data_IF_608991144265
#
_entry.id   IF_608991144265
#
_cell.length_a   1.000
_cell.length_b   1.000
_cell.length_c   1.000
_cell.angle_alpha   90.00
_cell.angle_beta   90.00
_cell.angle_gamma   90.00
#
_symmetry.space_group_name_H-M   'P 1'
#
loop_
_entity.id
_entity.type
_entity.pdbx_description
1 polymer ?
#
# COMPACT_ATOMS: atom_id res chain seq x y z
N UNK A 1 -6.99 11.85 4.62
CA UNK A 1 -6.21 11.39 3.96
C UNK A 1 -5.97 9.77 4.37
N UNK A 2 -5.64 9.00 4.08
CA UNK A 2 -5.38 7.43 4.40
C UNK A 2 -3.55 7.04 4.75
N UNK A 3 -3.45 6.61 5.64
CA UNK A 3 -1.97 6.22 6.31
C UNK A 3 -2.37 4.88 5.12
N UNK A 4 -0.54 3.90 4.65
CA UNK A 4 -0.32 2.79 4.14
C UNK A 4 1.19 2.58 5.17
N UNK A 5 1.57 1.43 4.61
CA UNK A 5 2.98 1.45 4.66
C UNK A 5 3.17 -0.40 4.19
N UNK A 6 4.33 -0.84 4.28
CA UNK A 6 4.72 -2.49 3.64
C UNK A 6 3.98 -3.68 4.44
N UNK A 7 3.23 -3.43 5.13
CA UNK A 7 2.65 -4.43 5.98
C UNK A 7 0.89 -4.01 5.58
N UNK A 8 0.64 -3.26 5.07
CA UNK A 8 -0.35 -3.04 4.30
C UNK A 8 -0.93 -4.30 3.21
N UNK A 9 -1.46 -5.07 3.31
CA UNK A 9 -1.60 -6.16 2.64
C UNK A 9 -3.15 -6.61 2.73
N UNK A 10 -3.24 -7.53 1.30
CA UNK A 10 -4.69 -8.17 0.56
C UNK A 10 -5.72 -6.76 0.67
N UNK A 11 -6.44 -6.79 1.41
CA UNK A 11 -7.52 -5.88 1.43
C UNK A 11 -6.84 -4.19 2.13
N UNK A 12 -5.57 -4.52 2.49
CA UNK A 12 -5.03 -3.48 2.68
C UNK A 12 -4.08 -2.48 1.55
N UNK A 13 -4.49 -3.39 0.63
CA UNK A 13 -3.86 -2.86 -0.70
C UNK A 13 -4.90 -2.65 -1.18
N UNK A 14 -6.06 -2.79 -1.63
CA UNK A 14 -7.57 -2.97 -2.43
C UNK A 14 -8.10 -1.54 -2.02
N UNK A 15 -8.06 -1.35 -0.68
CA UNK A 15 -8.99 -0.77 0.01
C UNK A 15 -8.11 1.03 -0.07
N UNK A 16 -6.78 1.20 -0.44
CA UNK A 16 -6.27 2.54 -0.48
C UNK A 16 -6.08 3.12 -2.14
N UNK A 17 -5.87 1.70 -2.83
CA UNK A 17 -6.35 1.76 -4.18
C UNK A 17 -7.61 2.14 -5.03
N UNK A 18 -8.78 1.67 -4.21
CA UNK A 18 -9.76 2.13 -4.38
C UNK A 18 -10.11 3.56 -4.01
N UNK A 19 -9.49 3.68 -2.89
CA UNK A 19 -9.56 5.53 -2.32
C UNK A 19 -8.87 6.55 -2.63
N UNK A 20 -7.48 5.93 -3.49
CA UNK A 20 -6.67 6.84 -4.60
C UNK A 20 -7.74 6.70 -5.66
N UNK A 21 -7.81 5.80 -6.56
CA UNK A 21 -8.74 5.90 -7.52
C UNK A 21 -9.79 6.52 -7.57
N UNK A 22 -10.65 6.59 -6.58
CA UNK A 22 -11.90 7.43 -6.17
C UNK A 22 -11.76 9.13 -6.02
N UNK A 23 -10.21 9.32 -5.99
CA UNK A 23 -10.00 10.78 -5.52
C UNK A 23 -10.25 11.48 -4.02
N UNK A 24 -10.76 10.40 -3.49
CA UNK A 24 -11.22 10.48 -1.89
C UNK A 24 -10.53 11.55 -1.05
N UNK A 25 -8.70 11.74 -1.34
CA UNK A 25 -7.80 12.51 -0.50
C UNK A 25 -6.61 12.03 -0.70
N UNK A 26 -5.78 12.40 0.14
CA UNK A 26 -4.19 11.74 -0.24
C UNK A 26 -3.88 10.86 0.43
N UNK A 27 -2.83 9.59 -0.04
CA UNK A 27 -2.33 8.76 0.92
C UNK A 27 -0.61 8.90 1.45
N UNK A 28 -0.77 8.83 2.77
CA UNK A 28 0.36 9.31 3.08
C UNK A 28 1.14 7.24 3.70
N UNK A 29 2.67 8.15 3.42
CA UNK A 29 3.07 6.67 3.91
C UNK A 29 4.17 5.89 3.23
N UNK A 30 4.16 4.51 3.15
CA UNK A 30 4.96 3.78 1.93
C UNK A 30 4.22 3.27 1.72
N UNK A 31 5.07 2.46 0.17
CA UNK A 31 3.99 1.37 -0.45
C UNK A 31 4.00 0.55 0.56
N UNK A 32 2.43 0.27 0.21
CA UNK A 32 1.96 -1.27 0.42
C UNK A 32 2.32 -2.39 0.01
N UNK A 33 1.81 -4.02 0.25
CA UNK A 33 2.56 -5.14 0.13
C UNK A 33 2.87 -5.07 -1.44
N UNK A 34 2.05 -5.02 -2.17
CA UNK A 34 1.35 -5.49 -3.05
C UNK A 34 0.94 -6.98 -3.54
N UNK A 35 0.30 -7.23 -2.15
CA UNK A 35 -0.28 -8.54 -2.35
C UNK A 35 -2.42 -8.56 -2.95
N UNK A 36 -2.41 -7.56 -4.05
CA UNK A 36 -3.40 -7.09 -5.04
C UNK A 36 -3.70 -8.63 -5.65
N UNK A 37 -4.80 -9.28 -4.82
CA UNK A 37 -5.24 -10.22 -6.23
C UNK A 37 -5.83 -11.45 -4.81
N UNK A 38 -6.66 -12.43 -5.56
CA UNK A 38 -7.92 -13.64 -4.66
C UNK A 38 -6.67 -14.83 -4.94
N UNK A 39 -6.34 -15.50 -3.35
CA UNK A 39 -5.52 -16.49 -2.88
C UNK A 39 -7.14 -17.38 -3.08
N UNK A 40 -6.30 -18.71 -3.34
CA UNK A 40 -6.70 -20.10 -2.73
C UNK A 40 -5.90 -21.01 -2.22
N UNK A 41 -6.34 -21.61 -1.04
CA UNK A 41 -5.12 -22.92 -0.72
C UNK A 41 -5.43 -24.22 -1.27
N UNK A 42 -4.54 -25.06 -1.84
CA UNK A 42 -5.22 -26.34 -2.44
C UNK A 42 -4.01 -27.31 -1.32
N UNK A 43 -4.66 -28.95 -1.06
CA UNK A 43 -3.62 -29.82 -0.26
C UNK A 43 -2.47 -30.14 -1.03
N UNK A 44 -1.35 -30.15 -1.11
CA UNK A 44 0.00 -30.37 -1.34
C UNK A 44 -0.18 -32.06 -1.93
N UNK A 45 -1.03 -33.07 -1.19
CA UNK A 45 -1.57 -34.12 -1.93
C UNK A 45 -1.85 -35.00 -0.62
N UNK A 46 -2.25 -36.38 -1.06
CA UNK A 46 -2.94 -37.05 0.15
C UNK A 46 -2.47 -37.46 1.35
N UNK A 47 -1.05 -37.78 1.17
CA UNK A 47 -0.18 -37.90 2.23
C UNK A 47 0.97 -36.86 2.89
N UNK A 48 0.48 -35.46 2.54
CA UNK A 48 1.71 -34.15 3.06
C UNK A 48 0.48 -33.23 3.97
N UNK A 49 0.56 -32.72 4.95
CA UNK A 49 0.00 -32.03 5.60
C UNK A 49 0.25 -30.69 4.73
N UNK A 50 1.50 -30.52 3.91
CA UNK A 50 1.69 -29.01 3.30
C UNK A 50 0.40 -28.66 2.49
N UNK A 51 0.73 -27.02 2.01
CA UNK A 51 -0.34 -26.89 1.26
C UNK A 51 0.09 -25.74 0.27
N UNK A 52 -0.86 -25.53 -0.89
CA UNK A 52 -0.24 -24.86 -1.75
C UNK A 52 -0.81 -23.33 -2.41
N UNK A 53 -0.41 -22.11 -2.00
CA UNK A 53 -1.16 -21.02 -3.03
C UNK A 53 -1.18 -20.70 -3.84
N UNK A 54 -2.46 -20.83 -4.56
CA UNK A 54 -2.57 -19.95 -5.87
C UNK A 54 -3.34 -19.00 -5.82
N UNK A 55 -2.90 -17.65 -6.45
CA UNK A 55 -3.37 -16.37 -6.93
C UNK A 55 -4.79 -16.84 -8.08
N UNK A 56 -5.88 -16.75 -8.07
CA UNK A 56 -7.05 -17.17 -9.21
C UNK A 56 -7.09 -15.75 -9.39
N UNK A 57 -7.20 -14.64 -9.42
CA UNK A 57 -7.51 -13.73 -9.89
C UNK A 57 -7.09 -12.10 -9.15
N UNK A 58 -6.51 -11.37 -10.30
CA UNK A 58 -5.56 -10.21 -9.85
C UNK A 58 -6.68 -8.74 -9.73
N UNK A 59 -6.36 -8.12 -8.73
CA UNK A 59 -6.72 -6.76 -9.11
C UNK A 59 -6.17 -5.38 -10.05
N UNK A 60 -6.49 -4.77 -10.88
CA UNK A 60 -6.71 -4.38 -11.97
C UNK A 60 -7.06 -2.61 -11.77
N UNK A 61 -6.30 -1.73 -11.61
CA UNK A 61 -6.76 -0.59 -11.67
C UNK A 61 -7.27 0.12 -12.66
N UNK A 62 -8.19 1.32 -12.42
CA UNK A 62 -8.66 1.70 -14.01
C UNK A 62 -7.50 2.53 -14.45
N UNK A 63 -6.36 3.07 -13.79
CA UNK A 63 -5.21 4.15 -14.86
C UNK A 63 -3.96 2.72 -14.21
N UNK A 64 -3.26 3.47 -15.26
CA UNK A 64 -2.12 2.89 -15.41
C UNK A 64 -1.21 3.25 -14.21
N UNK A 65 -0.26 2.82 -13.66
CA UNK A 65 0.40 2.75 -12.76
C UNK A 65 2.27 3.08 -13.17
N UNK A 66 2.68 4.23 -12.85
CA UNK A 66 4.11 4.43 -13.68
C UNK A 66 4.90 4.68 -11.93
N UNK A 67 5.97 3.85 -11.81
CA UNK A 67 6.69 4.08 -10.57
C UNK A 67 7.98 3.61 -11.15
N UNK A 68 9.11 4.38 -10.61
CA UNK A 68 10.60 4.26 -10.86
C UNK A 68 11.39 2.55 -10.90
N UNK A 69 10.76 2.09 -9.84
CA UNK A 69 11.01 0.70 -9.75
C UNK A 69 10.34 -0.58 -9.89
N UNK A 70 9.47 -0.45 -10.97
CA UNK A 70 8.59 -1.24 -12.07
C UNK A 70 8.61 -0.72 -13.41
N UNK A 71 7.96 -1.62 -14.40
CA UNK A 71 7.40 -1.26 -15.34
C UNK A 71 5.58 -0.84 -15.29
N UNK A 72 5.23 0.27 -16.22
CA UNK A 72 4.01 0.91 -15.89
C UNK A 72 2.84 -0.57 -16.07
N UNK A 73 2.42 -0.38 -14.87
CA UNK A 73 1.33 -1.82 -14.74
C UNK A 73 -0.49 -0.95 -14.13
N UNK A 74 -1.18 -1.95 -14.84
CA UNK A 74 -2.23 -1.62 -14.08
C UNK A 74 -2.90 -3.02 -12.47
N UNK A 75 -1.73 -3.51 -12.77
CA UNK A 75 -1.67 -4.55 -11.29
C UNK A 75 -1.39 -4.37 -10.26
N UNK A 76 -2.14 -4.09 -9.12
CA UNK A 76 -1.69 -4.03 -8.35
C UNK A 76 -0.75 -5.36 -7.28
N UNK A 77 -0.70 -6.41 -7.82
CA UNK A 77 0.16 -7.65 -7.75
C UNK A 77 1.68 -7.41 -8.40
N UNK A 78 2.23 -7.35 -6.99
CA UNK A 78 3.63 -7.12 -6.69
C UNK A 78 4.02 -5.31 -6.74
N UNK A 79 3.01 -4.66 -7.40
CA UNK A 79 3.54 -3.55 -7.34
C UNK A 79 3.26 -2.21 -6.20
N UNK A 80 2.16 -2.68 -5.68
CA UNK A 80 1.29 -2.22 -4.36
C UNK A 80 0.62 -0.98 -4.59
N UNK A 81 0.51 -0.48 -3.46
CA UNK A 81 -0.13 0.97 -3.71
C UNK A 81 0.96 2.30 -3.41
N UNK A 82 0.93 3.38 -4.37
CA UNK A 82 1.82 4.29 -3.31
C UNK A 82 1.22 5.30 -2.91
N UNK A 83 2.04 5.93 -1.95
CA UNK A 83 1.66 7.01 -1.24
C UNK A 83 1.82 8.46 -2.60
N UNK A 84 0.74 9.79 -1.91
CA UNK A 84 1.17 10.62 -2.58
C UNK A 84 1.92 11.49 -2.04
N UNK A 85 1.95 11.50 -0.83
CA UNK A 85 2.86 12.02 0.41
C UNK A 85 3.81 10.82 0.56
N UNK A 86 4.76 10.38 0.46
CA UNK A 86 5.86 9.59 1.02
C UNK A 86 6.59 9.93 1.87
N UNK A 87 6.81 8.75 2.72
CA UNK A 87 7.26 8.80 4.17
C UNK A 87 7.40 7.95 5.16
N UNK A 88 9.13 7.27 4.93
CA UNK A 88 9.49 5.93 5.10
C UNK A 88 9.60 6.11 6.71
N UNK A 89 9.19 5.19 7.82
CA UNK A 89 9.04 5.34 8.92
C UNK A 89 10.29 4.20 9.84
N UNK A 90 10.31 3.35 8.96
CA UNK A 90 11.70 3.02 9.13
C UNK A 90 13.50 3.27 9.13
N UNK A 91 13.50 4.54 8.89
CA UNK A 91 14.68 4.96 8.64
C UNK A 91 15.48 5.45 10.05
N UNK A 92 16.68 5.67 9.93
CA UNK A 92 17.20 5.36 11.48
C UNK A 92 17.16 6.86 12.03
N UNK A 93 17.01 7.79 11.62
CA UNK A 93 16.82 9.36 12.38
C UNK A 93 15.47 8.96 13.42
N UNK A 94 14.20 8.29 12.33
CA UNK A 94 12.93 7.86 12.68
C UNK A 94 12.94 7.52 13.74
N UNK A 95 14.25 6.15 13.71
CA UNK A 95 13.82 5.03 14.98
C UNK A 95 14.72 5.85 15.88
N UNK A 96 16.14 6.58 15.89
CA UNK A 96 16.55 6.94 17.37
C UNK A 96 15.71 8.50 17.86
N UNK A 97 14.32 8.70 17.12
CA UNK A 97 14.36 9.91 17.86
C UNK A 97 12.51 9.97 18.09
N UNK A 98 12.30 8.33 18.22
CA UNK A 98 11.32 7.32 18.97
C UNK A 98 10.32 7.85 17.86
N UNK A 99 9.84 8.23 16.66
CA UNK A 99 9.59 8.24 15.72
C UNK A 99 8.66 9.93 15.51
N UNK A 100 9.01 10.92 16.28
CA UNK A 100 8.83 12.07 15.76
C UNK A 100 8.83 12.71 14.74
N UNK A 101 9.96 12.22 13.79
CA UNK A 101 10.15 12.77 12.95
C UNK A 101 8.76 12.43 11.50
N UNK A 102 8.66 11.23 11.77
CA UNK A 102 7.04 10.78 11.11
C UNK A 102 5.91 11.77 11.68
N UNK A 103 5.56 11.51 13.06
CA UNK A 103 4.44 11.90 13.65
C UNK A 103 4.61 13.76 13.23
N UNK A 104 5.93 14.30 13.07
CA UNK A 104 6.02 15.99 12.39
C UNK A 104 5.32 16.11 11.09
N UNK A 105 5.92 15.11 10.47
CA UNK A 105 5.58 15.05 8.99
C UNK A 105 3.75 14.93 8.68
N UNK A 106 3.35 13.73 9.40
CA UNK A 106 2.26 13.10 9.36
C UNK A 106 1.56 14.47 9.35
N UNK A 107 1.71 15.21 10.63
CA UNK A 107 0.64 16.27 11.22
C UNK A 107 0.92 17.65 10.46
N UNK A 108 2.44 18.11 9.50
CA UNK A 108 1.38 18.41 8.57
C UNK A 108 0.67 18.63 8.02
N UNK A 109 1.34 17.36 7.41
CA UNK A 109 0.29 16.44 5.99
C UNK A 109 -1.09 16.97 6.02
N UNK A 110 -1.49 16.58 7.39
CA UNK A 110 -2.97 16.74 8.05
C UNK A 110 -3.13 18.58 8.04
N UNK A 111 -2.84 19.35 8.41
CA UNK A 111 -2.16 20.89 8.69
C UNK A 111 -2.79 21.38 7.28
N UNK A 112 -2.23 21.09 6.27
CA UNK A 112 -1.90 21.61 4.93
C UNK A 112 -3.08 21.22 4.31
N UNK A 113 -3.52 19.91 4.58
CA UNK A 113 -4.73 19.85 3.45
C UNK A 113 -6.05 20.23 3.93
N UNK A 114 -6.28 20.57 5.59
CA UNK A 114 -7.55 21.15 6.55
C UNK A 114 -7.24 22.92 5.84
N UNK A 115 -5.95 23.04 5.66
CA UNK A 115 -5.70 24.88 5.07
C UNK A 115 -6.45 24.67 3.59
N UNK A 116 -6.33 23.76 3.02
CA UNK A 116 -6.61 24.25 1.60
C UNK A 116 -8.02 23.83 1.23
N UNK A 117 -8.93 22.93 1.82
CA UNK A 117 -10.11 22.93 2.16
C UNK A 117 -10.67 24.09 2.30
N UNK A 118 -10.40 24.88 2.98
CA UNK A 118 -11.15 26.17 3.02
C UNK A 118 -11.29 27.24 1.82
#
# INVERSE_FOLDING_TARGET
MMMIDEFSTSTGDSVPAMFQDAGRGPIFGWRSNGAGGNNTNFPSGAYSEGSQGMTLALQVRPKMISTPDYPASRLIKNVGVRPDIPMDYMTRDNLLQQGRPYVNAFTAAIVDLIGKSK
#
